data_IF_674171899716
#
_entry.id   IF_674171899716
#
_cell.length_a   1.000
_cell.length_b   1.000
_cell.length_c   1.000
_cell.angle_alpha   90.00
_cell.angle_beta   90.00
_cell.angle_gamma   90.00
#
_symmetry.space_group_name_H-M   'P 1'
#
loop_
_entity.id
_entity.type
_entity.pdbx_description
1 polymer ?
#
# COMPACT_ATOMS: atom_id res chain seq x y z
N UNK A 1 24.93 -14.50 -6.31
CA UNK A 1 25.13 -14.02 -4.67
C UNK A 1 24.08 -14.57 -4.21
N UNK A 2 24.77 -15.35 -2.56
CA UNK A 2 23.61 -15.89 -1.76
C UNK A 2 22.90 -14.65 -0.98
N UNK A 3 21.42 -14.59 -0.85
CA UNK A 3 21.22 -14.29 0.33
C UNK A 3 21.23 -14.28 1.86
N UNK A 4 20.93 -13.89 3.04
CA UNK A 4 20.81 -13.81 4.09
C UNK A 4 19.90 -15.06 4.28
N UNK A 5 20.57 -15.55 5.16
CA UNK A 5 18.77 -16.80 5.48
C UNK A 5 17.75 -16.00 6.12
N UNK A 6 17.74 -14.98 6.37
CA UNK A 6 16.50 -14.29 7.56
C UNK A 6 15.65 -13.16 6.31
N UNK A 7 16.84 -12.72 5.25
CA UNK A 7 15.91 -11.99 4.38
C UNK A 7 15.00 -13.42 3.21
N UNK A 8 15.74 -14.26 3.19
CA UNK A 8 15.33 -15.49 2.05
C UNK A 8 13.91 -15.92 2.83
N UNK A 9 13.75 -15.94 4.27
CA UNK A 9 12.81 -16.20 5.42
C UNK A 9 11.92 -15.51 5.12
N UNK A 10 11.96 -13.53 5.54
CA UNK A 10 11.03 -12.84 5.34
C UNK A 10 10.45 -12.76 3.92
N UNK A 11 10.97 -13.01 2.79
CA UNK A 11 10.91 -12.68 1.66
C UNK A 11 10.02 -13.87 0.68
N UNK A 12 9.99 -15.40 1.83
CA UNK A 12 9.14 -16.37 1.63
C UNK A 12 7.68 -15.72 2.23
N UNK A 13 7.59 -15.55 3.93
CA UNK A 13 6.37 -15.13 4.15
C UNK A 13 5.55 -13.92 3.49
N UNK A 14 6.28 -13.33 2.87
CA UNK A 14 5.61 -12.08 2.08
C UNK A 14 5.02 -12.79 0.66
N UNK A 15 5.69 -13.40 -0.09
CA UNK A 15 5.26 -14.19 -1.18
C UNK A 15 3.90 -14.76 -0.96
N UNK A 16 3.58 -15.34 0.68
CA UNK A 16 2.42 -16.54 0.60
C UNK A 16 1.32 -15.47 1.32
N UNK A 17 1.65 -13.93 1.59
CA UNK A 17 1.01 -12.81 1.65
C UNK A 17 0.39 -12.35 0.47
N UNK A 18 1.17 -11.98 -0.24
CA UNK A 18 0.83 -10.81 -1.63
C UNK A 18 0.18 -12.06 -2.43
N UNK A 19 0.25 -13.07 -2.58
CA UNK A 19 -0.73 -14.26 -3.40
C UNK A 19 -2.20 -14.24 -2.74
N UNK A 20 -2.28 -14.34 -1.27
CA UNK A 20 -3.40 -14.29 -0.69
C UNK A 20 -3.84 -12.78 -0.86
N UNK A 21 -2.96 -11.62 -0.80
CA UNK A 21 -3.82 -10.37 -1.56
C UNK A 21 -4.69 -10.68 -2.77
N UNK A 22 -3.35 -10.85 -3.78
CA UNK A 22 -3.92 -10.29 -4.87
C UNK A 22 -5.06 -11.37 -5.53
N UNK A 23 -5.15 -12.47 -5.01
CA UNK A 23 -6.26 -13.65 -5.21
C UNK A 23 -7.44 -12.64 -4.28
N UNK A 24 -7.71 -12.25 -3.21
CA UNK A 24 -9.12 -11.39 -2.59
C UNK A 24 -9.05 -10.15 -3.65
N UNK A 25 -8.20 -9.42 -3.87
CA UNK A 25 -8.33 -8.37 -4.71
C UNK A 25 -9.47 -8.48 -6.28
N UNK A 26 -8.46 -9.91 -7.09
CA UNK A 26 -9.15 -9.97 -7.95
C UNK A 26 -10.54 -10.30 -7.97
N UNK A 27 -10.55 -11.18 -6.34
CA UNK A 27 -12.45 -11.49 -6.27
C UNK A 27 -13.34 -10.26 -6.47
N UNK A 28 -12.82 -9.00 -5.49
CA UNK A 28 -12.99 -7.72 -5.25
C UNK A 28 -13.50 -6.89 -7.28
N UNK A 29 -12.29 -7.37 -8.10
CA UNK A 29 -12.20 -6.82 -9.25
C UNK A 29 -13.79 -7.39 -10.16
N UNK A 30 -13.78 -8.20 -9.67
CA UNK A 30 -14.79 -8.96 -10.96
C UNK A 30 -16.27 -8.97 -10.08
N UNK A 31 -16.47 -8.29 -9.03
CA UNK A 31 -17.45 -7.99 -8.42
C UNK A 31 -18.06 -6.74 -8.10
N UNK A 32 -17.12 -5.60 -8.74
CA UNK A 32 -17.33 -4.07 -8.71
C UNK A 32 -17.85 -3.68 -9.53
N UNK A 33 -19.02 -2.71 -10.25
CA UNK A 33 -19.37 -2.41 -11.28
C UNK A 33 -18.57 -1.01 -11.44
N UNK A 34 -18.13 -0.24 -10.54
CA UNK A 34 -18.16 0.91 -10.33
C UNK A 34 -16.80 1.37 -11.47
N UNK A 35 -16.60 2.06 -12.60
CA UNK A 35 -15.12 2.10 -13.59
C UNK A 35 -13.81 2.97 -12.74
N UNK A 36 -14.14 3.64 -11.60
CA UNK A 36 -12.99 3.82 -11.12
C UNK A 36 -12.57 2.89 -10.00
N UNK A 37 -13.13 2.59 -9.07
CA UNK A 37 -13.02 1.35 -8.45
C UNK A 37 -11.98 0.07 -8.65
N UNK A 38 -12.95 -0.15 -9.89
CA UNK A 38 -12.46 -1.22 -10.71
C UNK A 38 -11.31 -1.16 -11.52
N UNK A 39 -10.44 0.13 -11.99
CA UNK A 39 -9.63 0.72 -12.43
C UNK A 39 -8.45 0.67 -11.38
N UNK A 40 -8.69 0.92 -9.85
CA UNK A 40 -7.80 1.28 -8.92
C UNK A 40 -7.78 -0.67 -8.42
N UNK A 41 -8.74 -1.14 -8.19
CA UNK A 41 -8.54 -2.38 -8.00
C UNK A 41 -6.87 -3.14 -8.88
N UNK A 42 -7.38 -3.16 -10.31
CA UNK A 42 -6.45 -3.53 -11.14
C UNK A 42 -4.91 -3.08 -10.75
N UNK A 43 -5.00 -1.70 -10.59
CA UNK A 43 -3.62 -0.83 -10.68
C UNK A 43 -3.32 -1.49 -9.45
N UNK A 44 -3.91 -2.08 -8.04
CA UNK A 44 -3.22 -2.44 -7.02
C UNK A 44 -3.12 -3.88 -7.07
N UNK A 45 -4.01 -4.69 -8.15
CA UNK A 45 -3.24 -6.42 -8.65
C UNK A 45 -1.82 -5.50 -9.20
N UNK A 46 -1.67 -5.07 -10.26
CA UNK A 46 -0.03 -5.15 -10.86
C UNK A 46 0.47 -4.67 -10.06
N UNK A 47 0.60 -3.53 -8.81
CA UNK A 47 1.45 -3.44 -8.09
C UNK A 47 1.91 -4.11 -7.05
N UNK A 48 1.02 -5.27 -6.99
CA UNK A 48 1.40 -6.47 -5.86
C UNK A 48 2.16 -7.60 -6.80
N UNK A 49 1.70 -7.72 -8.24
CA UNK A 49 2.27 -8.40 -8.87
C UNK A 49 3.71 -8.33 -9.15
N UNK A 50 4.12 -6.82 -9.54
CA UNK A 50 5.52 -6.16 -9.85
C UNK A 50 5.92 -6.73 -8.32
N UNK A 51 5.33 -6.27 -7.18
CA UNK A 51 6.29 -6.79 -5.66
C UNK A 51 6.92 -8.13 -5.72
N UNK A 52 5.73 -9.58 -6.02
CA UNK A 52 5.91 -10.84 -6.54
C UNK A 52 7.35 -11.46 -7.05
N UNK A 53 6.99 -10.31 -8.51
CA UNK A 53 8.17 -10.56 -9.68
C UNK A 53 9.50 -9.85 -8.95
N UNK A 54 9.38 -8.63 -8.33
CA UNK A 54 10.85 -8.23 -7.69
C UNK A 54 11.44 -8.90 -6.73
N UNK A 55 10.51 -9.96 -5.61
CA UNK A 55 10.95 -10.68 -5.22
C UNK A 55 11.44 -11.34 -5.61
N UNK A 56 10.36 -12.79 -6.21
CA UNK A 56 11.56 -14.03 -7.20
C UNK A 56 13.31 -13.14 -7.38
N UNK A 57 12.87 -12.35 -8.47
CA UNK A 57 14.14 -11.84 -8.71
C UNK A 57 15.49 -11.54 -7.63
N UNK A 58 15.23 -11.24 -6.68
CA UNK A 58 16.11 -10.84 -5.58
C UNK A 58 16.17 -12.15 -5.08
N UNK A 59 15.48 -13.12 -5.17
CA UNK A 59 15.78 -14.59 -4.37
C UNK A 59 16.48 -15.63 -5.20
N UNK A 60 16.86 -15.15 -6.83
CA UNK A 60 17.02 -16.27 -7.89
C UNK A 60 18.50 -15.60 -7.57
N UNK A 61 19.52 -16.82 -7.59
CA UNK A 61 21.01 -16.81 -7.19
C UNK A 61 21.67 -16.18 -8.42
N UNK A 62 21.23 -16.37 -9.83
CA UNK A 62 21.63 -15.99 -11.33
C UNK A 62 21.19 -14.27 -11.68
N UNK A 63 20.34 -13.67 -10.34
CA UNK A 63 20.07 -12.36 -11.01
C UNK A 63 21.14 -11.44 -10.26
N UNK A 64 21.79 -10.27 -11.26
CA UNK A 64 22.60 -9.47 -11.00
C UNK A 64 21.82 -8.35 -10.28
N UNK A 65 20.84 -7.63 -11.62
CA UNK A 65 20.40 -6.58 -11.27
C UNK A 65 19.35 -6.38 -10.85
N UNK A 66 18.36 -6.42 -10.15
CA UNK A 66 16.72 -5.69 -9.60
C UNK A 66 16.15 -4.73 -9.12
N UNK A 67 15.58 -4.64 -10.45
CA UNK A 67 14.59 -3.08 -9.91
C UNK A 67 13.42 -3.50 -9.37
N UNK A 68 12.67 -2.48 -8.45
CA UNK A 68 10.93 -2.48 -8.56
C UNK A 68 10.70 -1.72 -9.62
N UNK A 69 9.75 -2.15 -10.39
CA UNK A 69 8.84 -1.19 -11.13
C UNK A 69 8.29 -0.14 -10.44
N UNK A 70 8.31 1.23 -11.53
CA UNK A 70 7.35 1.91 -10.55
C UNK A 70 5.77 1.53 -11.44
N UNK A 71 5.26 2.80 -10.18
CA UNK A 71 3.23 2.23 -10.14
C UNK A 71 3.03 3.35 -11.26
N UNK A 72 2.39 2.62 -12.07
CA UNK A 72 1.42 3.22 -13.26
C UNK A 72 0.68 4.49 -12.49
N UNK A 73 0.99 6.02 -13.03
CA UNK A 73 -0.30 6.82 -12.52
C UNK A 73 -1.33 6.39 -13.11
N UNK A 74 -1.83 6.82 -11.81
CA UNK A 74 -3.73 6.67 -11.56
C UNK A 74 -4.23 8.26 -12.13
N UNK A 75 -5.21 8.35 -13.81
CA UNK A 75 -5.51 9.41 -14.21
C UNK A 75 -6.71 8.90 -13.95
N UNK A 76 -7.98 9.85 -13.15
CA UNK A 76 -9.20 9.48 -13.27
C UNK A 76 -9.93 10.53 -14.24
N UNK A 77 -9.91 9.86 -15.67
CA UNK A 77 -10.81 10.39 -16.53
C UNK A 77 -12.33 10.21 -17.00
N UNK A 78 -12.30 9.12 -15.38
CA UNK A 78 -13.88 8.79 -15.51
C UNK A 78 -15.20 9.99 -15.11
N UNK A 79 -16.55 10.21 -15.17
CA UNK A 79 -17.51 9.95 -14.31
C UNK A 79 -17.09 9.71 -13.35
N UNK A 80 -17.41 10.46 -12.39
CA UNK A 80 -17.45 10.15 -11.00
C UNK A 80 -18.90 9.58 -10.32
N UNK A 81 -18.83 7.86 -10.61
CA UNK A 81 -20.65 7.29 -10.40
C UNK A 81 -20.44 6.78 -8.55
N UNK A 82 -21.14 7.90 -8.18
CA UNK A 82 -21.23 6.89 -6.62
C UNK A 82 -21.25 5.72 -6.48
N UNK A 83 -20.69 5.44 -5.48
CA UNK A 83 -20.02 3.87 -4.92
C UNK A 83 -21.34 3.16 -4.27
N UNK A 84 -21.73 1.89 -4.58
CA UNK A 84 -22.80 1.08 -4.09
C UNK A 84 -22.36 0.81 -2.46
N UNK A 85 -23.02 0.36 -1.51
CA UNK A 85 -22.69 0.47 -0.27
C UNK A 85 -21.65 -1.10 0.23
N UNK A 86 -22.01 -1.74 -0.39
CA UNK A 86 -20.93 -3.14 -1.05
C UNK A 86 -19.13 -2.54 -1.62
N UNK A 87 -19.91 -1.66 -2.50
CA UNK A 87 -18.69 -0.80 -3.38
C UNK A 87 -17.83 -0.08 -1.95
N UNK A 88 -18.57 0.95 -1.00
CA UNK A 88 -18.08 1.50 -0.08
C UNK A 88 -16.97 0.26 0.56
N UNK A 89 -17.65 -0.60 1.78
CA UNK A 89 -17.33 -1.82 2.14
C UNK A 89 -16.11 -1.81 1.74
N UNK A 90 -16.07 -2.58 -0.13
CA UNK A 90 -14.78 -2.99 -0.77
C UNK A 90 -13.66 -1.95 -0.32
N UNK A 91 -14.30 -0.43 -0.88
CA UNK A 91 -13.13 0.44 -1.08
C UNK A 91 -12.37 0.03 0.26
N UNK A 92 -13.00 0.59 1.64
CA UNK A 92 -12.46 0.64 2.69
C UNK A 92 -11.59 -0.65 2.94
N UNK A 93 -12.07 -1.95 3.05
CA UNK A 93 -11.35 -3.13 3.22
C UNK A 93 -9.75 -2.96 2.13
N UNK A 94 -10.00 -2.93 0.91
CA UNK A 94 -8.78 -2.71 0.10
C UNK A 94 -8.02 -1.96 0.65
N UNK A 95 -8.62 -0.48 1.18
CA UNK A 95 -7.76 0.70 1.66
C UNK A 95 -6.91 0.19 2.90
N UNK A 96 -7.54 -0.60 3.75
CA UNK A 96 -6.63 -1.46 4.78
C UNK A 96 -5.91 -2.19 4.51
N UNK A 97 -6.32 -3.00 2.96
CA UNK A 97 -5.11 -4.05 2.43
C UNK A 97 -3.52 -3.36 2.21
N UNK A 98 -4.18 -2.35 1.50
CA UNK A 98 -3.05 -1.56 1.10
C UNK A 98 -1.95 -0.75 1.93
N UNK A 99 -2.93 -0.51 3.32
CA UNK A 99 -2.10 0.34 4.38
C UNK A 99 -1.16 -1.29 5.25
N UNK A 100 -1.93 -2.18 5.26
CA UNK A 100 -1.28 -3.15 5.69
C UNK A 100 -0.08 -3.94 4.97
N UNK A 101 -0.28 -3.75 3.59
CA UNK A 101 0.86 -4.25 2.77
C UNK A 101 2.00 -3.38 3.02
N UNK A 102 1.66 -1.95 2.90
CA UNK A 102 2.39 -1.01 3.50
C UNK A 102 3.21 -0.81 4.69
N UNK A 103 2.91 -1.47 5.92
CA UNK A 103 2.91 -1.61 7.15
C UNK A 103 4.10 -2.66 7.15
N UNK A 104 4.00 -4.21 6.75
CA UNK A 104 4.67 -5.37 6.56
C UNK A 104 5.68 -5.14 5.52
N UNK A 105 5.17 -4.42 4.53
CA UNK A 105 7.00 -4.29 3.78
C UNK A 105 7.88 -3.18 4.40
N UNK A 106 7.12 -2.29 4.96
CA UNK A 106 8.71 -1.51 5.74
C UNK A 106 9.08 -1.84 7.24
N UNK A 107 8.23 -2.87 7.70
CA UNK A 107 8.27 -3.51 9.06
C UNK A 107 9.38 -4.63 8.80
N UNK A 108 9.03 -5.45 7.56
CA UNK A 108 10.18 -6.22 7.10
C UNK A 108 11.17 -5.58 6.43
N UNK A 109 11.20 -4.29 5.90
CA UNK A 109 12.56 -3.50 5.65
C UNK A 109 13.63 -3.72 7.20
N UNK A 110 13.00 -2.88 7.94
CA UNK A 110 13.98 -2.69 9.29
C UNK A 110 14.89 -4.12 9.98
N UNK A 111 13.73 -5.29 9.17
CA UNK A 111 14.81 -6.45 9.63
C UNK A 111 15.56 -7.36 8.32
N UNK A 112 15.32 -7.06 6.89
CA UNK A 112 16.31 -7.06 6.51
C UNK A 112 17.99 -6.85 6.38
N UNK A 113 18.49 -7.58 5.81
CA UNK A 113 20.15 -7.48 6.15
C UNK A 113 21.09 -6.96 5.22
N UNK A 114 20.42 -7.36 4.00
CA UNK A 114 20.80 -7.10 2.55
C UNK A 114 19.93 -5.40 1.66
N UNK A 115 21.15 -4.42 1.68
CA UNK A 115 20.86 -3.25 2.08
C UNK A 115 19.75 -2.95 0.23
N UNK A 116 20.20 -3.92 -0.31
CA UNK A 116 19.18 -4.10 -1.68
C UNK A 116 17.95 -4.83 -1.43
N UNK A 117 17.90 -5.57 -0.85
CA UNK A 117 16.74 -6.13 0.00
C UNK A 117 15.72 -5.21 0.34
N UNK A 118 16.62 -4.60 1.24
CA UNK A 118 16.09 -3.55 2.56
C UNK A 118 15.26 -2.35 1.73
N UNK A 119 16.12 -1.75 0.62
CA UNK A 119 15.75 -0.45 0.23
C UNK A 119 14.72 -0.83 -1.28
N UNK A 120 14.51 -1.71 -1.70
CA UNK A 120 13.52 -2.72 -2.55
C UNK A 120 12.26 -2.42 -1.34
N UNK A 121 11.94 -3.20 -0.29
CA UNK A 121 10.88 -3.29 0.52
C UNK A 121 10.60 -2.09 0.76
N UNK A 122 11.48 -1.15 1.27
CA UNK A 122 10.83 0.26 1.54
C UNK A 122 10.24 1.11 0.23
N UNK A 123 10.70 0.98 -0.89
CA UNK A 123 9.75 1.21 -2.53
C UNK A 123 8.54 0.98 -2.10
N UNK A 124 8.52 -0.62 -2.31
CA UNK A 124 7.04 -1.42 -2.26
C UNK A 124 6.39 -0.85 -1.05
N UNK A 125 6.89 -0.51 -0.03
CA UNK A 125 6.32 -0.15 1.21
C UNK A 125 5.44 1.85 0.60
N UNK A 126 6.42 2.27 -0.11
CA UNK A 126 5.63 3.72 -0.41
C UNK A 126 4.55 3.34 -1.68
N UNK A 127 4.46 2.01 -2.26
CA UNK A 127 3.86 2.08 -3.28
C UNK A 127 2.65 1.79 -2.99
N UNK A 128 2.40 0.87 -1.88
CA UNK A 128 0.91 0.41 -1.31
C UNK A 128 0.64 1.41 -0.18
N UNK A 129 1.66 2.13 0.41
CA UNK A 129 0.96 3.40 1.04
C UNK A 129 0.19 4.30 -0.40
N UNK A 130 0.89 4.33 -1.44
CA UNK A 130 -0.03 5.46 -2.50
C UNK A 130 -0.95 5.00 -2.54
N UNK A 131 -1.29 3.72 -3.20
CA UNK A 131 -2.52 2.96 -3.35
C UNK A 131 -3.32 3.23 -1.87
N UNK A 132 -3.29 2.98 -0.86
CA UNK A 132 -4.12 3.65 0.67
C UNK A 132 -4.53 5.07 -0.20
N UNK A 133 -3.70 6.05 -0.02
CA UNK A 133 -3.97 7.47 -0.41
C UNK A 133 -4.81 7.77 -1.67
N UNK A 134 -4.93 7.07 -2.90
CA UNK A 134 -5.57 6.71 -3.81
C UNK A 134 -7.14 6.27 -3.12
N UNK A 135 -7.60 5.11 -2.58
CA UNK A 135 -8.04 5.12 -2.03
C UNK A 135 -9.02 6.05 -0.95
N UNK A 136 -8.22 6.45 -0.16
CA UNK A 136 -8.60 7.91 0.66
C UNK A 136 -9.13 8.84 -0.36
N UNK A 137 -8.39 9.22 -1.34
CA UNK A 137 -8.88 9.96 -1.97
C UNK A 137 -10.75 9.89 -2.82
N UNK A 138 -10.81 8.47 -3.13
CA UNK A 138 -11.92 8.20 -3.45
C UNK A 138 -13.17 8.43 -2.83
N UNK A 139 -12.40 7.84 -1.88
CA UNK A 139 -13.67 8.28 -0.51
C UNK A 139 -14.04 9.40 -0.10
N UNK A 140 -13.75 9.93 -0.09
CA UNK A 140 -13.61 11.34 -0.06
C UNK A 140 -14.42 12.35 -1.06
N UNK A 141 -13.96 11.86 -2.13
CA UNK A 141 -15.04 12.53 -3.54
C UNK A 141 -15.70 12.12 -3.45
N UNK A 142 -16.56 10.35 -3.37
CA UNK A 142 -17.43 9.93 -3.31
C UNK A 142 -18.84 10.20 -2.04
N UNK A 143 -18.00 10.87 -0.86
CA UNK A 143 -19.48 11.16 0.23
C UNK A 143 -19.04 9.88 1.05
N UNK A 144 -18.26 8.87 0.97
CA UNK A 144 -18.29 8.01 2.06
C UNK A 144 -16.87 7.84 2.70
N UNK A 145 -16.26 9.12 2.92
CA UNK A 145 -15.32 9.69 4.40
C UNK A 145 -15.14 9.32 5.39
N UNK A 146 -14.14 8.80 5.69
CA UNK A 146 -14.59 8.85 7.71
C UNK A 146 -15.40 9.76 8.07
N UNK A 147 -15.94 9.89 9.52
CA UNK A 147 -16.33 10.60 10.02
C UNK A 147 -14.52 10.70 11.19
N UNK A 148 -14.24 11.79 10.87
CA UNK A 148 -13.09 12.65 11.46
C UNK A 148 -13.85 13.38 12.46
N UNK A 149 -13.75 13.72 13.77
CA UNK A 149 -14.05 14.03 14.98
C UNK A 149 -13.15 15.55 14.73
N UNK A 150 -13.64 16.51 14.66
CA UNK A 150 -13.21 17.86 14.46
C UNK A 150 -12.44 18.10 16.02
N UNK A 151 -10.71 18.32 15.62
CA UNK A 151 -10.27 19.01 17.03
C UNK A 151 -10.47 20.88 16.70
N UNK A 152 -10.92 20.84 18.23
CA UNK A 152 -11.04 22.38 18.74
C UNK A 152 -9.81 23.07 18.31
N UNK A 153 -9.87 24.82 17.98
CA UNK A 153 -8.21 24.89 18.40
C UNK A 153 -7.50 25.04 19.03
N UNK A 154 -8.49 25.24 20.63
CA UNK A 154 -7.96 25.59 21.75
C UNK A 154 -7.24 24.01 22.13
N UNK A 155 -7.61 22.81 21.76
CA UNK A 155 -7.27 21.38 21.92
C UNK A 155 -5.46 21.34 21.22
N UNK A 156 -5.62 22.24 20.23
CA UNK A 156 -4.81 22.27 19.45
C UNK A 156 -3.43 23.31 19.57
N UNK A 157 -3.86 24.11 20.41
CA UNK A 157 -3.01 25.09 20.49
C UNK A 157 -2.37 24.54 21.99
N UNK A 158 -3.02 23.53 22.91
CA UNK A 158 -2.27 23.09 24.15
C UNK A 158 -1.34 22.14 23.69
N UNK A 159 -2.06 21.57 23.04
CA UNK A 159 -0.72 20.42 22.42
C UNK A 159 0.45 20.97 21.66
N UNK A 160 0.24 22.17 20.89
CA UNK A 160 1.65 22.92 20.27
C UNK A 160 2.34 23.27 21.39
N UNK A 161 2.02 24.16 22.60
CA UNK A 161 2.37 24.94 23.71
C UNK A 161 3.20 23.69 24.30
N UNK A 162 2.80 22.51 24.44
CA UNK A 162 3.12 20.98 25.74
C UNK A 162 4.58 20.96 24.60
N UNK A 163 4.26 20.78 23.39
CA UNK A 163 5.64 19.72 22.83
C UNK A 163 7.06 21.34 21.99
N UNK A 164 6.08 22.46 22.18
CA UNK A 164 6.70 23.29 21.41
C UNK A 164 8.79 23.79 21.93
N UNK A 165 8.64 23.07 22.94
CA UNK A 165 10.09 23.22 23.83
C UNK A 165 11.44 22.31 23.16
N UNK A 166 10.51 21.28 22.64
CA UNK A 166 11.42 20.42 21.76
C UNK A 166 12.26 20.71 20.37
N UNK A 167 11.81 21.59 20.01
CA UNK A 167 12.28 22.55 18.83
C UNK A 167 13.62 23.16 19.14
N UNK A 168 13.91 23.58 20.62
CA UNK A 168 14.76 23.97 20.97
C UNK A 168 15.96 23.10 21.30
N UNK A 169 15.77 21.36 21.75
CA UNK A 169 16.58 20.47 22.00
C UNK A 169 17.98 20.23 20.51
#
# INVERSE_FOLDING_TARGET
>A
MTLPAVDLGIMSEHLSTHEGVINKLKMYYVSVSNPVLKKMLMLHIQTLRNHVTTMLELMNPSSHHVHLKEMANFESHSVLVQLTEVEKDITLEVRATAKLMGSDNFNSALMMKDPKVKNIHLKMSYQDITLQMLYDKLLKDLGGGEYIPKVSDEVQRMTFEKFHHVKNE
#
